data_IF_412398672788
#
_entry.id   IF_412398672788
#
_cell.length_a   1.000
_cell.length_b   1.000
_cell.length_c   1.000
_cell.angle_alpha   90.00
_cell.angle_beta   90.00
_cell.angle_gamma   90.00
#
_symmetry.space_group_name_H-M   'P 1'
#
loop_
_entity.id
_entity.type
_entity.pdbx_description
1 polymer ?
#
# COMPACT_ATOMS: atom_id res chain seq x y z
N UNK A 1 -25.52 41.43 -19.82
CA UNK A 1 -24.35 41.78 -19.69
C UNK A 1 -24.53 42.11 -18.35
N UNK A 2 -23.53 41.40 -17.92
CA UNK A 2 -22.88 41.74 -16.31
C UNK A 2 -23.11 42.60 -15.23
N UNK A 3 -23.95 42.31 -14.46
CA UNK A 3 -23.77 42.57 -12.75
C UNK A 3 -23.43 42.08 -11.93
N UNK A 4 -22.49 41.05 -11.91
CA UNK A 4 -22.02 40.44 -10.53
C UNK A 4 -20.72 41.17 -9.74
N UNK A 5 -21.73 42.01 -9.05
CA UNK A 5 -20.82 42.96 -7.70
C UNK A 5 -20.28 41.62 -6.64
N UNK A 6 -19.05 41.82 -6.42
CA UNK A 6 -18.46 40.90 -5.40
C UNK A 6 -18.98 41.42 -4.17
N UNK A 7 -19.74 40.88 -3.22
CA UNK A 7 -19.44 41.28 -1.87
C UNK A 7 -18.28 41.32 -1.18
N UNK A 8 -17.61 42.40 -1.35
CA UNK A 8 -16.20 41.86 -0.25
C UNK A 8 -16.78 42.35 1.57
N UNK A 9 -16.43 41.23 1.93
CA UNK A 9 -15.80 41.00 2.78
C UNK A 9 -14.89 41.97 3.66
N UNK A 10 -15.09 42.74 5.14
CA UNK A 10 -14.20 43.36 5.07
C UNK A 10 -13.06 42.57 6.04
N UNK A 11 -12.20 43.10 5.69
CA UNK A 11 -10.97 42.89 6.68
C UNK A 11 -10.86 42.53 8.22
N UNK A 12 -10.01 41.23 8.64
CA UNK A 12 -9.94 40.31 9.95
C UNK A 12 -10.88 39.91 10.71
N UNK A 13 -11.42 38.82 10.16
CA UNK A 13 -12.46 37.96 11.28
C UNK A 13 -11.66 36.50 10.35
N UNK A 14 -11.25 35.79 11.74
CA UNK A 14 -10.37 34.48 11.37
C UNK A 14 -11.44 33.71 10.85
N UNK A 15 -10.88 33.04 10.28
CA UNK A 15 -11.89 31.60 9.08
C UNK A 15 -12.46 31.23 10.08
N UNK A 16 -13.81 31.17 10.97
CA UNK A 16 -14.51 30.93 11.56
C UNK A 16 -15.00 29.34 10.79
N UNK A 17 -14.41 28.30 10.99
CA UNK A 17 -14.79 26.97 10.21
C UNK A 17 -16.19 26.50 10.66
N UNK A 18 -17.08 27.07 10.31
CA UNK A 18 -18.00 27.16 11.01
C UNK A 18 -19.11 27.38 9.29
N UNK A 19 -19.04 27.85 8.89
CA UNK A 19 -19.62 27.96 7.18
C UNK A 19 -19.35 27.04 6.08
N UNK A 20 -19.50 26.45 5.58
CA UNK A 20 -18.96 24.88 4.76
C UNK A 20 -19.12 26.03 3.54
N UNK A 21 -18.04 26.04 2.69
CA UNK A 21 -17.78 27.06 1.02
C UNK A 21 -19.11 26.46 0.57
N UNK A 22 -19.06 25.36 0.44
CA UNK A 22 -20.59 24.66 -0.75
C UNK A 22 -21.60 25.69 -0.38
N UNK A 23 -21.43 26.30 1.06
CA UNK A 23 -23.04 26.76 1.31
C UNK A 23 -23.76 27.78 0.18
N UNK A 24 -22.20 28.48 -0.06
CA UNK A 24 -22.64 29.65 -1.46
C UNK A 24 -23.11 29.31 -2.57
N UNK A 25 -22.80 27.97 -3.00
CA UNK A 25 -22.80 26.93 -4.28
C UNK A 25 -24.23 27.41 -4.69
N UNK A 26 -24.39 27.18 -6.09
CA UNK A 26 -25.82 26.98 -6.39
C UNK A 26 -26.68 25.76 -6.28
N UNK A 27 -26.11 25.14 -6.05
CA UNK A 27 -27.11 23.73 -5.68
C UNK A 27 -26.56 23.24 -3.65
N UNK A 28 -26.19 23.96 -3.21
CA UNK A 28 -25.84 23.78 -2.08
C UNK A 28 -24.58 22.68 -1.63
N UNK A 29 -24.48 21.97 -0.11
CA UNK A 29 -23.00 21.09 0.41
C UNK A 29 -24.04 19.52 -0.53
N UNK A 30 -23.33 18.69 -0.43
CA UNK A 30 -23.39 17.27 -0.53
C UNK A 30 -23.87 16.84 1.23
N UNK A 31 -24.34 16.08 1.51
CA UNK A 31 -25.06 14.99 2.81
C UNK A 31 -23.58 15.12 3.81
N UNK A 32 -22.44 15.18 3.05
CA UNK A 32 -20.87 15.40 3.93
C UNK A 32 -21.32 16.70 5.01
N UNK A 33 -21.78 17.80 4.24
CA UNK A 33 -21.60 19.12 4.27
C UNK A 33 -20.46 19.97 4.49
N UNK A 34 -19.44 19.31 3.05
CA UNK A 34 -18.45 20.00 2.94
C UNK A 34 -18.11 20.60 1.54
N UNK A 35 -18.76 18.95 1.11
CA UNK A 35 -18.52 18.77 -0.79
C UNK A 35 -19.64 19.85 -1.28
N UNK A 36 -19.33 20.74 -2.31
CA UNK A 36 -20.22 21.40 -3.36
C UNK A 36 -20.98 20.11 -4.06
N UNK A 37 -22.24 20.61 -4.18
CA UNK A 37 -22.93 20.01 -4.96
C UNK A 37 -22.95 20.70 -6.60
N UNK A 38 -23.16 19.44 -7.46
CA UNK A 38 -22.52 20.24 -8.99
C UNK A 38 -24.17 20.16 -9.70
N UNK A 39 -24.92 19.32 -8.99
CA UNK A 39 -26.22 19.69 -9.22
C UNK A 39 -27.20 19.17 -8.73
N UNK A 40 -28.77 18.95 -8.93
CA UNK A 40 -29.30 19.06 -7.87
C UNK A 40 -29.39 17.77 -7.44
N UNK A 41 -30.35 17.53 -6.09
CA UNK A 41 -30.56 16.19 -5.94
C UNK A 41 -29.17 15.72 -5.27
N UNK A 42 -28.25 16.26 -5.46
CA UNK A 42 -26.72 16.34 -4.73
C UNK A 42 -25.67 15.26 -6.17
N UNK A 43 -25.76 15.66 -7.14
CA UNK A 43 -25.35 15.40 -8.08
C UNK A 43 -23.90 15.25 -8.60
N UNK A 44 -23.03 14.57 -8.69
CA UNK A 44 -21.69 14.45 -8.29
C UNK A 44 -20.90 14.41 -7.02
N UNK A 45 -22.05 14.48 -5.67
CA UNK A 45 -21.46 13.88 -4.36
C UNK A 45 -20.32 12.88 -4.18
N UNK A 46 -19.53 12.96 -3.24
CA UNK A 46 -18.77 11.72 -2.99
C UNK A 46 -20.07 10.83 -2.09
N UNK A 47 -19.93 9.42 -2.70
CA UNK A 47 -20.53 7.77 -2.27
C UNK A 47 -20.20 8.21 -0.74
N UNK A 48 -21.25 7.87 0.06
CA UNK A 48 -21.36 7.73 1.29
C UNK A 48 -20.42 7.24 2.36
N UNK A 49 -20.10 6.13 2.38
CA UNK A 49 -18.66 5.50 2.12
C UNK A 49 -17.22 6.01 2.59
N UNK A 50 -17.66 7.35 1.38
CA UNK A 50 -15.93 8.28 1.40
C UNK A 50 -15.89 9.22 2.82
N UNK A 51 -16.86 9.30 3.53
CA UNK A 51 -16.56 9.66 4.93
C UNK A 51 -16.24 8.55 6.26
N UNK A 52 -16.44 7.50 5.31
CA UNK A 52 -16.02 6.58 6.52
C UNK A 52 -14.49 6.34 7.04
N UNK A 53 -14.27 5.88 8.18
CA UNK A 53 -13.09 5.68 9.09
C UNK A 53 -11.92 4.69 8.08
N UNK A 54 -12.65 4.08 6.65
CA UNK A 54 -11.85 3.77 5.94
C UNK A 54 -11.93 3.66 4.46
N UNK A 55 -12.94 4.61 4.25
CA UNK A 55 -13.58 4.52 3.20
C UNK A 55 -14.46 3.75 2.29
N UNK A 56 -14.53 4.02 1.11
CA UNK A 56 -15.52 2.60 0.16
C UNK A 56 -14.48 2.16 -0.05
N UNK A 57 -15.20 0.45 -0.69
CA UNK A 57 -14.60 -0.44 -1.53
C UNK A 57 -14.86 0.12 -3.20
N UNK A 58 -14.47 -0.75 -3.91
CA UNK A 58 -14.39 -0.65 -5.12
C UNK A 58 -15.40 -0.59 -6.26
N UNK A 59 -16.32 -0.94 -5.26
CA UNK A 59 -17.97 -0.40 -5.94
C UNK A 59 -18.72 0.65 -5.18
N UNK A 60 -17.66 1.46 -4.56
CA UNK A 60 -17.77 3.12 -4.53
C UNK A 60 -19.53 3.19 -3.53
N UNK A 61 -19.98 2.21 -3.15
CA UNK A 61 -21.23 1.82 -2.29
C UNK A 61 -20.87 1.22 -0.63
N UNK A 62 -20.31 0.16 -0.52
CA UNK A 62 -19.97 -0.53 0.35
C UNK A 62 -18.83 -0.21 1.29
N UNK A 63 -19.05 0.36 2.39
CA UNK A 63 -18.29 0.93 3.42
C UNK A 63 -16.44 -0.36 4.02
N UNK A 64 -15.76 0.22 3.76
CA UNK A 64 -14.61 -0.62 4.24
C UNK A 64 -14.47 -0.89 5.47
N UNK A 65 -14.59 -2.63 5.85
CA UNK A 65 -14.38 -2.48 7.45
C UNK A 65 -12.46 -2.16 7.93
N UNK A 66 -11.87 -2.11 7.29
CA UNK A 66 -10.40 -1.44 7.55
C UNK A 66 -9.52 -1.17 6.54
N UNK A 67 -8.64 -0.93 6.71
CA UNK A 67 -7.39 -0.06 5.85
C UNK A 67 -7.10 -1.01 4.46
N UNK A 68 -7.02 -0.94 3.35
CA UNK A 68 -6.71 -1.26 2.41
C UNK A 68 -7.73 -2.33 1.70
N UNK A 69 -8.99 -1.85 1.69
CA UNK A 69 -10.35 -2.54 1.34
C UNK A 69 -10.66 -3.81 2.19
N UNK A 70 -10.03 -3.93 3.20
CA UNK A 70 -10.66 -5.53 4.39
C UNK A 70 -11.87 -5.04 4.34
N UNK A 71 -12.25 -6.47 4.04
CA UNK A 71 -13.66 -6.62 4.28
C UNK A 71 -15.05 -6.46 3.31
N UNK A 72 -13.88 -5.93 1.98
CA UNK A 72 -14.49 -5.05 0.49
C UNK A 72 -15.20 -6.44 0.11
N UNK A 73 -14.58 -7.89 0.35
CA UNK A 73 -14.70 -9.23 -0.31
C UNK A 73 -15.89 -9.90 0.13
N UNK A 74 -16.28 -9.25 1.24
CA UNK A 74 -17.83 -9.27 2.09
C UNK A 74 -19.19 -9.50 1.18
N UNK A 75 -19.06 -8.75 0.07
CA UNK A 75 -19.90 -8.27 -0.96
C UNK A 75 -19.66 -9.14 -2.01
N UNK A 76 -19.24 -9.83 -1.96
CA UNK A 76 -18.71 -11.02 -3.32
C UNK A 76 -19.74 -12.16 -3.09
N UNK A 77 -19.80 -12.82 -4.26
CA UNK A 77 -21.06 -13.95 -4.26
C UNK A 77 -19.99 -14.94 -3.58
N UNK A 78 -18.95 -15.49 -2.88
CA UNK A 78 -17.94 -16.22 -2.11
C UNK A 78 -17.66 -15.51 -0.65
N UNK A 79 -17.74 -14.41 -1.01
CA UNK A 79 -17.13 -13.45 0.74
C UNK A 79 -15.78 -13.88 0.46
N UNK A 80 -15.21 -13.83 2.02
CA UNK A 80 -13.55 -13.44 1.80
C UNK A 80 -12.77 -14.66 2.14
N UNK A 81 -11.75 -14.72 1.99
CA UNK A 81 -10.49 -15.39 2.33
C UNK A 81 -10.68 -15.34 4.10
N UNK A 82 -9.98 -16.21 4.30
CA UNK A 82 -9.42 -16.39 5.57
C UNK A 82 -8.39 -14.62 6.21
N UNK A 83 -8.25 -14.21 5.62
CA UNK A 83 -7.30 -13.02 5.58
C UNK A 83 -8.13 -12.34 5.52
N UNK A 84 -9.22 -11.92 5.39
CA UNK A 84 -10.25 -10.86 5.21
C UNK A 84 -10.06 -9.70 3.84
N UNK A 85 -9.32 -9.58 3.61
CA UNK A 85 -8.62 -8.72 2.24
C UNK A 85 -9.17 -9.54 0.84
N UNK A 86 -8.69 -11.08 0.64
CA UNK A 86 -8.87 -11.52 -0.66
C UNK A 86 -10.75 -12.16 -0.92
N UNK A 87 -11.27 -11.72 -1.95
CA UNK A 87 -12.41 -12.82 -2.31
C UNK A 87 -11.88 -14.16 -2.67
N UNK A 88 -12.96 -14.73 -2.16
CA UNK A 88 -12.66 -16.25 -2.47
C UNK A 88 -13.29 -16.55 -4.36
N UNK A 89 -12.67 -16.91 -4.95
CA UNK A 89 -13.43 -17.35 -6.41
C UNK A 89 -14.44 -18.34 -6.53
N UNK A 90 -14.60 -18.83 -5.59
CA UNK A 90 -16.01 -20.09 -5.46
C UNK A 90 -16.26 -20.35 -4.16
N UNK A 91 -17.03 -21.25 -3.79
CA UNK A 91 -16.88 -22.28 -2.31
C UNK A 91 -16.24 -23.06 -1.86
N UNK A 92 -16.26 -23.24 -0.96
CA UNK A 92 -15.19 -23.72 0.54
C UNK A 92 -13.77 -23.25 0.11
N UNK A 93 -14.21 -22.05 0.30
CA UNK A 93 -12.48 -20.81 -0.02
C UNK A 93 -11.96 -21.13 -1.28
N UNK A 94 -12.59 -21.48 -2.25
CA UNK A 94 -11.49 -21.75 -3.52
C UNK A 94 -11.08 -20.05 -3.98
N UNK A 95 -9.97 -20.45 -4.39
CA UNK A 95 -8.87 -19.75 -4.71
C UNK A 95 -8.19 -18.49 -3.54
N UNK A 96 -8.62 -19.38 -2.54
CA UNK A 96 -7.72 -18.47 -0.96
C UNK A 96 -6.02 -19.37 -0.96
N UNK A 97 -5.64 -18.51 -0.25
CA UNK A 97 -4.17 -19.27 -0.42
C UNK A 97 -4.44 -20.12 0.93
N UNK A 98 -3.77 -21.37 0.63
CA UNK A 98 -3.76 -22.58 1.49
C UNK A 98 -2.52 -21.81 2.34
N UNK A 99 -3.08 -22.03 3.67
CA UNK A 99 -2.15 -21.61 5.22
C UNK A 99 -1.39 -23.19 4.89
N UNK A 100 0.19 -22.95 4.69
CA UNK A 100 0.86 -24.20 4.70
C UNK A 100 1.01 -23.65 5.87
N UNK A 101 0.53 -24.63 6.76
CA UNK A 101 0.89 -24.68 8.24
C UNK A 101 2.59 -25.43 8.22
N UNK A 102 3.40 -24.59 8.84
CA UNK A 102 4.34 -24.91 9.28
C UNK A 102 4.48 -25.91 10.21
N UNK A 103 5.05 -27.01 9.95
CA UNK A 103 4.97 -28.44 10.47
C UNK A 103 5.57 -28.25 11.27
N UNK A 104 4.91 -28.17 12.25
CA UNK A 104 5.21 -28.58 13.95
C UNK A 104 5.71 -30.44 13.46
N UNK A 105 7.42 -30.18 13.61
CA UNK A 105 7.92 -31.40 13.68
C UNK A 105 7.70 -31.53 15.42
N UNK A 106 6.76 -32.77 15.90
CA UNK A 106 7.21 -32.92 17.05
C UNK A 106 8.26 -33.96 17.64
N UNK A 107 9.05 -33.60 18.22
CA UNK A 107 10.47 -33.97 19.07
C UNK A 107 10.65 -35.73 19.25
N UNK A 108 11.58 -36.64 18.43
CA UNK A 108 11.73 -37.72 18.69
C UNK A 108 11.02 -39.00 17.53
N UNK A 109 11.86 -39.78 16.96
CA UNK A 109 12.78 -41.06 17.17
C UNK A 109 13.87 -41.10 15.86
N UNK A 110 14.78 -41.50 15.98
CA UNK A 110 15.96 -42.33 15.28
C UNK A 110 14.87 -42.89 13.38
N UNK A 111 16.08 -42.14 12.34
CA UNK A 111 16.09 -42.66 11.41
C UNK A 111 17.99 -42.16 10.84
N UNK A 112 18.25 -43.77 11.19
CA UNK A 112 19.38 -44.08 10.80
C UNK A 112 19.07 -44.49 8.95
N UNK A 113 19.99 -43.49 7.80
CA UNK A 113 19.62 -44.40 6.18
C UNK A 113 18.47 -43.53 5.86
N UNK A 114 18.61 -41.99 5.91
CA UNK A 114 18.22 -41.37 4.42
C UNK A 114 19.31 -40.71 4.26
N UNK A 115 19.37 -40.83 2.97
CA UNK A 115 20.59 -39.53 2.27
C UNK A 115 20.22 -38.41 2.26
N UNK A 116 20.97 -37.61 3.18
CA UNK A 116 20.83 -36.29 3.05
C UNK A 116 20.42 -34.97 2.30
N UNK A 117 19.01 -34.77 2.62
CA UNK A 117 18.32 -33.61 2.14
C UNK A 117 18.02 -33.01 3.39
N UNK A 118 18.64 -33.01 4.54
CA UNK A 118 18.70 -32.45 6.03
C UNK A 118 19.81 -31.42 6.26
N UNK A 119 20.31 -30.61 5.04
CA UNK A 119 21.52 -30.01 4.51
C UNK A 119 21.17 -28.40 4.59
N UNK A 120 19.93 -28.46 4.23
CA UNK A 120 19.06 -26.76 3.48
C UNK A 120 18.94 -26.06 4.74
N UNK A 121 18.28 -26.30 5.96
CA UNK A 121 18.18 -25.12 6.98
C UNK A 121 19.03 -24.59 7.34
N UNK A 122 20.55 -24.38 6.87
CA UNK A 122 21.58 -23.42 7.54
C UNK A 122 22.37 -22.33 6.12
N UNK A 123 21.22 -22.60 4.96
CA UNK A 123 21.77 -22.32 3.85
C UNK A 123 20.90 -20.65 3.77
N UNK A 124 21.32 -19.32 3.77
CA UNK A 124 20.85 -18.49 3.35
C UNK A 124 19.82 -18.50 2.17
N UNK A 125 18.50 -17.82 2.35
CA UNK A 125 17.41 -18.32 0.93
C UNK A 125 17.96 -18.19 -0.01
N UNK A 126 19.12 -16.81 -0.22
CA UNK A 126 19.64 -16.49 -1.57
C UNK A 126 20.76 -17.68 -1.80
N UNK A 127 21.07 -18.13 -1.06
CA UNK A 127 22.44 -19.20 -1.90
C UNK A 127 21.64 -20.07 -3.17
N UNK A 128 20.48 -20.20 -3.15
CA UNK A 128 19.66 -20.51 -4.91
C UNK A 128 19.42 -20.02 -5.87
N UNK A 129 19.35 -18.61 -5.48
CA UNK A 129 19.03 -17.83 -6.22
C UNK A 129 19.72 -17.58 -7.30
N UNK A 130 19.95 -17.23 -8.68
CA UNK A 130 20.57 -16.97 -9.60
C UNK A 130 21.65 -16.15 -9.19
N UNK A 131 21.73 -14.83 -8.75
CA UNK A 131 23.12 -14.23 -8.40
C UNK A 131 23.39 -14.47 -6.79
N UNK A 132 23.10 -15.59 -6.08
CA UNK A 132 23.79 -15.68 -4.42
C UNK A 132 23.44 -14.55 -3.86
N UNK A 133 24.43 -14.77 -2.70
CA UNK A 133 23.91 -13.59 -1.67
C UNK A 133 24.93 -12.58 -1.62
N UNK A 134 24.27 -11.23 -1.02
CA UNK A 134 25.08 -10.09 -1.18
C UNK A 134 25.99 -10.42 0.12
N UNK A 135 26.94 -9.71 0.54
CA UNK A 135 27.97 -9.50 1.45
C UNK A 135 28.16 -9.79 3.18
N UNK A 136 26.55 -9.32 3.29
CA UNK A 136 25.78 -9.89 4.49
C UNK A 136 25.20 -11.59 4.62
N UNK A 137 25.58 -11.86 3.41
CA UNK A 137 24.75 -13.81 3.43
C UNK A 137 23.84 -13.66 4.17
N UNK A 138 22.90 -13.02 3.60
CA UNK A 138 21.65 -13.25 4.02
C UNK A 138 20.69 -12.88 2.81
N UNK A 139 21.02 -10.98 2.54
CA UNK A 139 20.56 -10.70 1.40
C UNK A 139 20.43 -10.94 0.10
N UNK A 140 19.32 -11.37 -0.44
CA UNK A 140 19.69 -12.14 -2.21
C UNK A 140 20.30 -11.00 -3.23
N UNK A 141 20.91 -11.37 -3.90
CA UNK A 141 21.67 -10.02 -5.18
C UNK A 141 20.57 -10.28 -6.15
N UNK A 142 20.15 -8.88 -7.10
CA UNK A 142 19.17 -8.80 -7.91
C UNK A 142 19.62 -9.61 -9.02
N UNK A 143 21.16 -8.69 -9.12
CA UNK A 143 21.70 -9.14 -10.29
C UNK A 143 23.41 -9.65 -10.31
N UNK A 144 23.93 -9.65 -11.57
CA UNK A 144 25.42 -9.73 -11.30
C UNK A 144 26.35 -8.67 -10.42
N UNK A 145 27.72 -8.56 -9.92
CA UNK A 145 28.46 -7.72 -9.20
C UNK A 145 27.31 -7.26 -7.68
N UNK A 146 26.80 -7.87 -7.48
CA UNK A 146 26.34 -7.40 -6.05
C UNK A 146 25.10 -5.89 -6.30
N UNK A 147 24.40 -6.78 -7.84
CA UNK A 147 23.68 -5.57 -7.98
C UNK A 147 22.37 -5.83 -7.42
N UNK A 148 21.35 -4.57 -6.41
CA UNK A 148 20.34 -4.43 -5.64
C UNK A 148 21.17 -4.79 -3.92
N UNK A 149 22.21 -5.45 -3.73
CA UNK A 149 22.88 -5.63 -2.33
C UNK A 149 22.73 -4.32 -1.47
N UNK A 150 22.40 -2.80 -2.35
CA UNK A 150 22.11 -1.58 -1.55
C UNK A 150 21.43 -0.96 -1.10
N UNK A 151 20.10 -2.26 -1.59
CA UNK A 151 18.55 -1.51 -1.45
C UNK A 151 18.00 -1.66 -0.08
N UNK A 152 18.84 -2.91 0.65
CA UNK A 152 18.24 -2.72 2.15
C UNK A 152 19.10 -1.33 3.25
N UNK A 153 20.31 -0.68 2.32
CA UNK A 153 20.45 0.24 3.01
C UNK A 153 19.02 1.57 3.20
N UNK A 154 19.91 2.46 4.28
CA UNK A 154 18.76 3.74 4.56
C UNK A 154 18.34 4.18 3.92
N UNK A 155 19.11 4.64 2.68
CA UNK A 155 19.19 5.32 1.41
C UNK A 155 19.06 4.63 0.21
N UNK A 156 19.20 3.59 0.20
CA UNK A 156 18.82 2.36 -1.10
C UNK A 156 20.37 2.80 -2.16
N UNK A 157 19.72 2.23 -3.22
CA UNK A 157 21.10 2.09 -4.29
C UNK A 157 20.87 3.79 -4.70
N UNK A 158 22.18 3.66 -5.64
CA UNK A 158 23.05 4.54 -6.89
C UNK A 158 22.07 4.02 -7.90
N UNK A 159 21.86 5.30 -9.03
CA UNK A 159 21.35 4.61 -10.24
C UNK A 159 22.32 3.62 -10.93
N UNK A 160 23.47 3.39 -10.41
CA UNK A 160 24.30 2.34 -11.18
C UNK A 160 24.22 1.02 -10.37
N UNK A 161 22.52 0.69 -9.59
CA UNK A 161 22.49 -0.22 -8.52
C UNK A 161 23.25 -1.31 -7.71
N UNK A 162 24.56 -0.71 -7.83
CA UNK A 162 25.46 -1.56 -7.03
C UNK A 162 26.06 -0.79 -5.94
N UNK A 163 26.21 0.82 -5.82
CA UNK A 163 26.64 1.90 -5.34
C UNK A 163 25.72 1.87 -3.68
N UNK A 164 25.81 2.53 -2.71
CA UNK A 164 24.85 2.74 -1.63
C UNK A 164 25.13 4.00 -1.70
N UNK A 165 23.88 4.52 -1.37
CA UNK A 165 23.96 6.19 -1.10
C UNK A 165 23.94 6.37 -0.03
N UNK A 166 25.08 7.71 0.61
CA UNK A 166 25.29 8.04 1.75
C UNK A 166 24.12 8.88 2.52
N UNK A 167 23.00 9.00 1.46
CA UNK A 167 21.90 10.24 2.14
C UNK A 167 21.03 10.19 1.17
N UNK A 168 19.79 10.97 1.01
CA UNK A 168 18.75 11.37 0.02
C UNK A 168 19.22 11.87 -1.45
N UNK A 169 18.31 11.76 -2.24
CA UNK A 169 18.91 12.64 -3.52
C UNK A 169 19.84 11.43 -4.57
N UNK A 170 20.58 10.70 -3.93
CA UNK A 170 21.55 9.93 -4.46
C UNK A 170 23.19 10.82 -3.59
N UNK A 171 23.06 11.43 -2.80
CA UNK A 171 23.48 11.62 -2.12
C UNK A 171 25.23 10.45 -2.40
N UNK A 172 26.26 10.97 -2.24
CA UNK A 172 27.47 10.09 -1.87
C UNK A 172 27.53 9.59 -3.69
N UNK A 173 26.55 9.33 -4.59
CA UNK A 173 26.48 8.91 -5.90
C UNK A 173 27.57 9.44 -6.53
N UNK A 174 27.65 9.13 -7.92
CA UNK A 174 28.93 10.14 -8.65
C UNK A 174 28.24 11.41 -8.64
N UNK A 175 29.39 12.38 -9.47
CA UNK A 175 29.19 13.37 -9.33
C UNK A 175 27.86 13.64 -10.53
N UNK A 176 27.59 13.28 -11.65
CA UNK A 176 26.78 13.65 -12.59
C UNK A 176 25.12 13.20 -11.80
N UNK A 177 24.68 13.18 -10.40
CA UNK A 177 23.69 12.48 -9.86
C UNK A 177 23.72 13.61 -8.50
N UNK A 178 24.57 14.22 -8.29
CA UNK A 178 24.60 15.09 -6.83
C UNK A 178 24.02 16.04 -7.12
N UNK A 179 22.70 16.62 -6.16
CA UNK A 179 22.52 18.33 -7.31
C UNK A 179 23.28 19.48 -6.85
N UNK A 180 24.50 18.83 -6.23
CA UNK A 180 25.91 19.86 -6.59
C UNK A 180 27.06 19.13 -6.25
N UNK A 181 27.78 19.79 -7.56
CA UNK A 181 28.89 18.80 -8.23
C UNK A 181 29.94 20.38 -7.96
#
# INVERSE_FOLDING_TARGET
PDDVTPKKTKEGEECSAKDAVCSVSLFGCCDDGKTDAQGPDGEECPPKCASDKYGCCEDNVTSAEGRNGRGCCRVTEYGCCSDEYMAATGPDMEGCPVEETEVEVDEEEDIDDVESTTQMALLPDCSYKTYGCCSDNYTAAHGPDMEGCCLAAPFGCCPNYVTQATGSNYEGCGCEYSTHG
#
